data_IF_483814891953
#
_entry.id   IF_483814891953
#
_cell.length_a   1.000
_cell.length_b   1.000
_cell.length_c   1.000
_cell.angle_alpha   90.00
_cell.angle_beta   90.00
_cell.angle_gamma   90.00
#
_symmetry.space_group_name_H-M   'P 1'
#
loop_
_entity.id
_entity.type
_entity.pdbx_description
1 polymer ?
#
# COMPACT_ATOMS: atom_id res chain seq x y z
N UNK A 1 23.83 -40.77 42.20
CA UNK A 1 24.48 -39.66 41.88
C UNK A 1 23.91 -39.41 41.03
N UNK A 2 23.10 -38.11 41.25
CA UNK A 2 22.30 -37.67 39.56
C UNK A 2 22.92 -36.99 39.31
N UNK A 3 23.88 -37.17 37.76
CA UNK A 3 24.60 -36.49 37.34
C UNK A 3 23.88 -35.39 36.01
N UNK A 4 24.29 -34.20 36.65
CA UNK A 4 23.40 -32.81 36.08
C UNK A 4 23.17 -32.68 34.72
N UNK A 5 21.76 -32.71 34.80
CA UNK A 5 21.14 -32.28 33.33
C UNK A 5 20.96 -31.06 33.18
N UNK A 6 21.72 -30.22 33.04
CA UNK A 6 21.46 -28.80 33.35
C UNK A 6 21.20 -28.09 31.98
N UNK A 7 21.75 -29.05 31.41
CA UNK A 7 21.73 -28.30 29.70
C UNK A 7 20.70 -28.43 28.88
N UNK A 8 19.25 -29.40 28.97
CA UNK A 8 18.24 -29.88 28.92
C UNK A 8 17.16 -28.50 28.86
N UNK A 9 17.57 -27.91 29.99
CA UNK A 9 16.13 -26.86 29.53
C UNK A 9 17.04 -25.43 29.44
N UNK A 10 18.12 -25.15 29.40
CA UNK A 10 18.94 -24.26 28.78
C UNK A 10 18.83 -24.38 27.30
N UNK A 11 19.00 -25.36 26.52
CA UNK A 11 18.46 -25.72 25.42
C UNK A 11 16.97 -25.59 24.41
N UNK A 12 16.28 -26.18 25.48
CA UNK A 12 14.56 -25.85 25.06
C UNK A 12 14.11 -24.38 25.19
N UNK A 13 14.74 -23.86 25.89
CA UNK A 13 14.59 -22.11 26.06
C UNK A 13 15.28 -21.28 25.03
N UNK A 14 16.64 -21.65 24.82
CA UNK A 14 17.13 -21.43 23.61
C UNK A 14 16.46 -21.31 21.91
N UNK A 15 15.60 -22.85 21.84
CA UNK A 15 14.78 -23.21 21.13
C UNK A 15 13.91 -22.73 20.95
N UNK A 16 12.78 -22.46 21.87
CA UNK A 16 11.63 -21.77 22.59
C UNK A 16 11.88 -20.11 22.07
N UNK A 17 12.89 -19.16 22.40
CA UNK A 17 13.26 -18.24 22.05
C UNK A 17 13.64 -17.96 20.40
N UNK A 18 14.23 -18.80 19.79
CA UNK A 18 14.28 -19.26 18.49
C UNK A 18 13.14 -18.58 17.40
N UNK A 19 12.68 -19.79 18.09
CA UNK A 19 10.95 -19.81 17.56
C UNK A 19 10.25 -18.46 17.85
N UNK A 20 9.97 -18.16 18.93
CA UNK A 20 9.66 -16.53 19.30
C UNK A 20 10.42 -15.72 18.59
N UNK A 21 11.28 -15.46 18.05
CA UNK A 21 11.61 -14.37 17.65
C UNK A 21 11.66 -14.73 15.57
N UNK A 22 11.76 -16.33 15.20
CA UNK A 22 10.95 -16.58 14.23
C UNK A 22 9.91 -16.10 13.70
N UNK A 23 8.72 -16.96 14.27
CA UNK A 23 7.36 -16.26 14.34
C UNK A 23 7.51 -14.68 14.43
N UNK A 24 8.22 -13.72 15.50
CA UNK A 24 8.10 -12.60 15.28
C UNK A 24 8.51 -11.61 14.39
N UNK A 25 10.21 -12.32 13.52
CA UNK A 25 10.36 -12.02 12.42
C UNK A 25 9.57 -11.60 11.01
N UNK A 26 8.70 -13.07 10.79
CA UNK A 26 7.86 -13.36 10.14
C UNK A 26 6.78 -12.35 9.55
N UNK A 27 6.42 -12.24 10.96
CA UNK A 27 5.31 -11.09 11.23
C UNK A 27 5.83 -9.68 10.79
N UNK A 28 7.22 -9.64 10.59
CA UNK A 28 7.91 -8.11 10.67
C UNK A 28 8.07 -7.87 9.26
N UNK A 29 7.71 -8.71 8.12
CA UNK A 29 8.37 -8.40 6.62
C UNK A 29 7.26 -7.33 6.11
N UNK A 30 6.79 -6.38 6.08
CA UNK A 30 6.10 -5.39 5.75
C UNK A 30 5.51 -5.17 4.34
N UNK A 31 4.49 -5.86 4.44
CA UNK A 31 3.93 -6.65 2.97
C UNK A 31 4.43 -5.26 1.45
N UNK A 32 4.43 -5.93 0.59
CA UNK A 32 5.49 -5.14 -0.30
C UNK A 32 4.55 -3.43 -0.78
N UNK A 33 3.23 -3.97 -0.78
CA UNK A 33 1.73 -2.51 -0.68
C UNK A 33 2.09 -1.61 0.75
N UNK A 34 2.67 -2.05 1.75
CA UNK A 34 2.51 -1.26 2.74
C UNK A 34 3.80 -0.45 2.89
N UNK A 35 5.02 -1.34 2.24
CA UNK A 35 6.31 0.04 2.14
C UNK A 35 6.00 0.58 0.63
N UNK A 36 5.07 0.78 -0.20
CA UNK A 36 4.98 1.10 -1.42
C UNK A 36 4.13 2.05 -0.55
N UNK A 37 3.12 2.24 0.16
CA UNK A 37 2.04 2.81 0.52
C UNK A 37 3.24 4.25 1.28
N UNK A 38 3.42 3.35 2.63
CA UNK A 38 4.93 4.49 3.63
C UNK A 38 5.74 5.16 2.14
N UNK A 39 6.26 4.84 1.31
CA UNK A 39 6.67 5.62 0.20
C UNK A 39 5.86 6.42 -0.41
N UNK A 40 5.05 6.44 -0.74
CA UNK A 40 3.64 7.59 -0.88
C UNK A 40 3.37 8.41 0.08
N UNK A 41 3.19 8.22 1.02
CA UNK A 41 2.43 8.86 2.40
C UNK A 41 3.86 9.84 2.66
N UNK A 42 4.78 9.51 2.56
CA UNK A 42 6.36 10.29 2.83
C UNK A 42 6.49 11.50 2.18
N UNK A 43 5.36 11.20 0.77
CA UNK A 43 5.69 13.02 -0.15
C UNK A 43 5.22 13.90 -0.13
N UNK A 44 5.19 14.49 -0.25
CA UNK A 44 4.64 16.07 -0.31
C UNK A 44 3.26 16.07 -0.75
N UNK A 45 2.40 15.50 -0.17
CA UNK A 45 0.51 15.46 -0.82
C UNK A 45 -0.22 16.24 -0.15
N UNK A 46 -1.01 16.76 -1.26
CA UNK A 46 -2.07 17.79 -0.24
C UNK A 46 -2.66 16.59 0.08
N UNK A 47 -3.79 17.68 1.39
CA UNK A 47 -4.64 16.98 2.06
C UNK A 47 -6.11 16.44 1.25
N UNK A 48 -6.29 16.55 0.08
CA UNK A 48 -7.06 15.60 -0.48
C UNK A 48 -6.47 14.66 -1.22
N UNK A 49 -5.20 14.61 -1.67
CA UNK A 49 -4.35 13.67 -2.34
C UNK A 49 -4.30 12.46 -1.17
N UNK A 50 -3.72 13.16 0.23
CA UNK A 50 -3.59 12.17 1.50
C UNK A 50 -4.70 11.50 1.76
N UNK A 51 -5.85 11.82 2.11
CA UNK A 51 -7.04 11.38 2.04
C UNK A 51 -7.53 9.95 1.28
N UNK A 52 -7.06 10.38 -0.58
CA UNK A 52 -7.74 9.41 -1.49
C UNK A 52 -6.61 8.14 -1.24
N UNK A 53 -5.31 8.69 -0.94
CA UNK A 53 -4.58 7.75 -0.87
C UNK A 53 -4.32 6.76 0.20
N UNK A 54 -5.10 6.90 1.35
CA UNK A 54 -5.54 6.38 2.90
C UNK A 54 -6.40 5.57 1.97
N UNK A 55 -7.72 6.08 1.52
CA UNK A 55 -9.19 5.64 1.03
C UNK A 55 -8.65 4.43 0.55
N UNK A 56 -8.07 4.22 -0.64
CA UNK A 56 -7.45 3.16 -1.27
C UNK A 56 -6.40 2.33 -0.91
N UNK A 57 -5.65 2.59 0.12
CA UNK A 57 -5.38 1.35 0.72
C UNK A 57 -6.05 0.65 1.55
N UNK A 58 -6.91 1.45 2.52
CA UNK A 58 -8.23 0.83 3.30
C UNK A 58 -9.22 -0.19 2.43
N UNK A 59 -8.93 -0.04 0.99
CA UNK A 59 -10.30 -0.75 0.46
C UNK A 59 -9.22 -2.02 -0.02
N UNK A 60 -7.91 -1.95 -0.37
CA UNK A 60 -7.23 -3.09 -0.96
C UNK A 60 -7.08 -3.73 0.63
N UNK A 61 -7.02 -3.20 1.65
CA UNK A 61 -6.72 -4.02 2.37
C UNK A 61 -8.34 -4.61 3.05
N UNK A 62 -9.27 -4.20 2.77
CA UNK A 62 -10.09 -4.64 3.28
C UNK A 62 -10.62 -6.35 1.76
N UNK A 63 -10.11 -5.62 0.98
CA UNK A 63 -10.30 -7.15 -0.27
C UNK A 63 -9.69 -7.82 -0.05
N UNK A 64 -8.13 -7.70 0.54
CA UNK A 64 -7.42 -8.76 0.94
C UNK A 64 -7.58 -9.55 2.29
N UNK A 65 -8.31 -8.86 3.35
CA UNK A 65 -8.84 -9.62 3.96
C UNK A 65 -10.60 -10.91 3.65
N UNK A 66 -11.02 -10.36 2.24
CA UNK A 66 -11.99 -11.09 2.06
C UNK A 66 -11.52 -12.22 0.90
N UNK A 67 -10.31 -11.76 1.07
CA UNK A 67 -9.08 -12.82 -0.12
C UNK A 67 -8.47 -12.84 0.29
N UNK A 68 -7.57 -13.80 0.98
CA UNK A 68 -6.37 -13.86 1.97
C UNK A 68 -5.71 -14.66 0.96
N UNK A 69 -4.53 -14.02 0.93
CA UNK A 69 -3.36 -14.28 -0.42
C UNK A 69 -2.61 -15.94 -0.33
N UNK A 70 -3.53 -16.88 -0.60
CA UNK A 70 -2.58 -17.93 -0.75
C UNK A 70 -2.02 -17.92 -1.19
N UNK A 71 -1.28 -17.52 -2.45
CA UNK A 71 0.17 -16.90 -2.96
C UNK A 71 0.31 -15.80 -3.20
N UNK A 72 1.99 -15.72 -4.01
CA UNK A 72 2.45 -14.86 -3.82
C UNK A 72 2.06 -13.97 -4.94
N UNK A 73 1.02 -14.56 -6.17
CA UNK A 73 0.45 -14.13 -7.17
C UNK A 73 -0.56 -13.17 -6.58
N UNK A 74 -1.42 -13.59 -5.69
CA UNK A 74 -2.16 -12.12 -5.33
C UNK A 74 -1.85 -11.13 -4.99
N UNK A 75 -0.39 -11.28 -3.65
CA UNK A 75 0.27 -9.87 -3.32
C UNK A 75 0.69 -9.17 -4.56
N UNK A 76 1.05 -9.37 -5.54
CA UNK A 76 1.60 -8.97 -6.62
C UNK A 76 -0.10 -8.14 -7.53
N UNK A 77 -0.74 -8.98 -7.58
CA UNK A 77 -2.23 -8.35 -8.13
C UNK A 77 -2.64 -6.85 -7.37
N UNK A 78 -2.47 -7.08 -5.91
CA UNK A 78 -2.81 -5.76 -5.07
C UNK A 78 -2.30 -4.62 -5.40
N UNK A 79 -0.77 -4.65 -5.16
CA UNK A 79 0.22 -4.25 -5.82
C UNK A 79 -0.15 -3.41 -6.62
N UNK A 80 -0.22 -4.15 -8.21
CA UNK A 80 -0.75 -3.22 -9.00
C UNK A 80 -2.41 -2.46 -9.36
N UNK A 81 -2.86 -3.33 -8.60
CA UNK A 81 -4.31 -2.23 -8.47
C UNK A 81 -4.47 -1.01 -7.57
N UNK A 82 -3.25 -0.73 -6.31
CA UNK A 82 -3.19 -0.03 -5.76
C UNK A 82 -2.25 1.00 -6.58
N UNK A 83 -1.40 0.40 -7.45
CA UNK A 83 -0.65 1.61 -8.11
C UNK A 83 -1.05 2.11 -9.48
N UNK A 84 -2.92 1.21 -10.58
CA UNK A 84 -3.57 1.84 -10.76
C UNK A 84 -4.36 2.57 -10.30
N UNK A 85 -4.90 2.31 -8.70
CA UNK A 85 -5.80 3.18 -8.43
C UNK A 85 -5.20 4.75 -7.58
N UNK A 86 -3.92 4.39 -7.28
CA UNK A 86 -2.74 5.47 -7.38
C UNK A 86 -2.46 6.66 -8.43
N UNK A 87 -2.19 6.13 -9.21
CA UNK A 87 -1.49 6.38 -10.45
C UNK A 87 -2.94 7.43 -10.78
N UNK A 88 -4.18 7.58 -10.43
CA UNK A 88 -4.88 8.81 -10.60
C UNK A 88 -4.83 9.99 -9.27
N UNK A 89 -4.40 10.08 -8.94
CA UNK A 89 -4.50 10.81 -7.66
C UNK A 89 -2.84 11.77 -7.63
N UNK A 90 -1.80 11.24 -8.01
CA UNK A 90 -0.68 10.92 -8.12
C UNK A 90 -0.16 11.72 -9.21
N UNK A 91 0.40 13.36 -9.04
CA UNK A 91 1.30 13.29 -10.31
C UNK A 91 2.67 12.47 -11.09
N UNK A 92 3.10 12.78 -12.15
CA UNK A 92 4.08 12.09 -12.48
C UNK A 92 5.61 11.82 -12.18
N UNK A 93 5.58 13.06 -11.46
CA UNK A 93 6.83 13.29 -10.89
C UNK A 93 6.29 12.82 -9.69
N UNK A 94 5.19 12.55 -8.81
CA UNK A 94 4.86 11.94 -7.18
C UNK A 94 5.10 10.63 -7.89
N UNK A 95 4.61 9.83 -8.90
CA UNK A 95 3.97 8.26 -9.20
C UNK A 95 5.98 8.09 -9.49
N UNK A 96 6.76 8.80 -10.09
CA UNK A 96 8.31 8.17 -10.13
C UNK A 96 8.83 7.94 -9.21
N UNK A 97 8.84 9.21 -8.51
CA UNK A 97 9.50 9.19 -6.88
C UNK A 97 8.90 7.87 -6.11
N UNK A 98 7.82 7.54 -5.79
CA UNK A 98 7.33 6.34 -5.16
C UNK A 98 7.42 5.06 -5.90
N UNK A 99 7.62 4.74 -7.23
CA UNK A 99 8.05 3.66 -8.02
C UNK A 99 9.35 3.27 -8.86
N UNK A 100 10.32 4.36 -8.59
CA UNK A 100 11.03 4.86 -9.48
C UNK A 100 10.94 4.33 -11.41
N UNK A 101 9.51 4.00 -11.39
CA UNK A 101 9.40 4.16 -13.00
C UNK A 101 8.31 5.28 -13.15
N UNK A 102 8.09 5.30 -14.58
CA UNK A 102 7.17 6.29 -15.22
C UNK A 102 5.46 5.51 -15.28
N UNK A 103 4.22 6.29 -15.11
CA UNK A 103 3.56 5.46 -15.64
C UNK A 103 2.76 4.49 -16.64
N UNK A 104 2.59 3.57 -16.76
CA UNK A 104 2.23 2.59 -17.90
C UNK A 104 1.10 3.61 -18.76
N UNK A 105 0.88 3.32 -19.63
CA UNK A 105 -0.43 3.60 -20.57
C UNK A 105 -1.69 3.70 -20.04
N UNK A 106 -2.12 2.31 -19.24
CA UNK A 106 -2.91 2.38 -18.47
C UNK A 106 -3.46 3.78 -17.71
N UNK A 107 -2.06 3.52 -16.54
CA UNK A 107 -2.19 4.52 -15.22
C UNK A 107 -1.93 5.63 -15.91
N UNK A 108 -1.51 6.36 -16.99
CA UNK A 108 -1.80 7.44 -17.47
C UNK A 108 -3.14 8.20 -17.98
N UNK A 109 -3.82 7.31 -18.91
CA UNK A 109 -5.28 7.31 -18.74
C UNK A 109 -6.17 7.83 -17.82
N UNK A 110 -5.44 6.88 -16.65
CA UNK A 110 -6.73 6.75 -15.44
C UNK A 110 -6.16 8.24 -14.96
N UNK A 111 -4.95 9.31 -15.15
CA UNK A 111 -4.72 9.96 -14.71
C UNK A 111 -5.44 11.19 -15.63
N UNK A 112 -5.16 11.17 -16.64
CA UNK A 112 -6.08 11.71 -17.95
C UNK A 112 -7.26 12.14 -17.39
N UNK A 113 -7.93 11.00 -17.33
CA UNK A 113 -9.65 10.74 -17.03
C UNK A 113 -10.14 11.40 -15.82
N UNK A 114 -8.82 11.23 -14.53
CA UNK A 114 -9.43 12.21 -13.52
C UNK A 114 -9.51 13.83 -13.41
N UNK A 115 -8.22 14.73 -14.50
CA UNK A 115 -8.09 15.65 -14.53
C UNK A 115 -9.40 16.38 -15.78
N UNK A 116 -9.93 15.41 -16.61
CA UNK A 116 -10.88 15.74 -17.43
C UNK A 116 -12.04 15.99 -16.45
N UNK A 117 -12.78 14.94 -15.84
CA UNK A 117 -13.68 14.71 -14.76
C UNK A 117 -13.54 16.12 -13.55
N UNK A 118 -11.93 16.58 -13.15
CA UNK A 118 -12.03 17.55 -12.05
C UNK A 118 -12.47 18.96 -12.89
N UNK A 119 -11.93 19.16 -13.98
CA UNK A 119 -12.30 20.16 -15.13
C UNK A 119 -13.74 20.35 -15.50
N UNK A 120 -14.66 19.27 -15.89
CA UNK A 120 -16.08 19.34 -16.23
C UNK A 120 -16.76 19.38 -14.75
N UNK A 121 -16.74 19.50 -13.78
CA UNK A 121 -16.91 19.82 -12.38
C UNK A 121 -16.74 21.24 -12.48
N UNK A 122 -16.03 21.55 -12.43
CA UNK A 122 -15.07 22.83 -12.16
C UNK A 122 -15.93 24.27 -12.89
N UNK A 123 -16.26 23.66 -14.37
CA UNK A 123 -16.68 24.26 -15.83
C UNK A 123 -18.17 24.25 -14.64
N UNK A 124 -19.00 23.17 -14.40
CA UNK A 124 -20.24 22.53 -14.13
C UNK A 124 -20.56 24.10 -12.96
N UNK A 125 -19.66 24.03 -12.07
CA UNK A 125 -19.80 24.96 -10.81
C UNK A 125 -19.90 26.38 -11.67
N UNK A 126 -18.97 26.59 -12.43
CA UNK A 126 -18.97 28.18 -12.59
C UNK A 126 -20.26 28.48 -13.55
N UNK A 127 -20.64 27.86 -14.25
CA UNK A 127 -22.17 27.97 -15.07
C UNK A 127 -23.53 27.87 -14.12
N UNK A 128 -23.33 26.83 -12.75
CA UNK A 128 -24.48 27.64 -11.49
C UNK A 128 -23.88 29.00 -10.82
N UNK A 129 -23.12 29.23 -11.05
CA UNK A 129 -22.65 30.92 -10.68
C UNK A 129 -22.89 31.91 -11.60
N UNK A 130 -22.92 31.74 -12.54
CA UNK A 130 -23.18 32.62 -13.77
C UNK A 130 -24.57 32.54 -13.78
N UNK A 131 -25.68 31.50 -13.67
CA UNK A 131 -26.69 31.69 -13.69
C UNK A 131 -27.64 31.82 -12.34
N UNK A 132 -26.89 32.38 -11.54
CA UNK A 132 -27.65 32.89 -10.05
C UNK A 132 -27.12 34.30 -10.14
#
# INVERSE_FOLDING_TARGET
MIRTSRVAPCLFFTALLMSLLAMGLEARNPSCLDELFQNIDRQDLDSQQRIAIRAVRNRIREEQLLNPPGSSVNSQQFVSEFLLCSSGVLDDRQFQLATGTAKNPQQQLRYELRQLHTEIVRVQSLIRRMNR
#
